data_IF_359825227869
#
_entry.id   IF_359825227869
#
_cell.length_a   1.000
_cell.length_b   1.000
_cell.length_c   1.000
_cell.angle_alpha   90.00
_cell.angle_beta   90.00
_cell.angle_gamma   90.00
#
_symmetry.space_group_name_H-M   'P 1'
#
loop_
_entity.id
_entity.type
_entity.pdbx_description
1 polymer ?
#
# COMPACT_ATOMS: atom_id res chain seq x y z
N UNK A 1 -41.62 30.29 -6.52
CA UNK A 1 -41.60 29.21 -4.90
C UNK A 1 -40.89 28.46 -5.06
N UNK A 2 -39.88 27.88 -5.37
CA UNK A 2 -39.16 26.59 -5.16
C UNK A 2 -40.05 25.38 -3.83
N UNK A 3 -40.80 24.93 -4.39
CA UNK A 3 -41.51 23.58 -3.37
C UNK A 3 -40.41 23.19 -2.61
N UNK A 4 -40.45 22.98 -1.35
CA UNK A 4 -39.95 22.56 0.20
C UNK A 4 -39.50 20.76 -0.59
N UNK A 5 -38.51 20.51 -0.87
CA UNK A 5 -38.22 19.34 -1.24
C UNK A 5 -37.55 18.53 0.21
N UNK A 6 -38.54 18.35 0.52
CA UNK A 6 -38.47 17.07 2.09
C UNK A 6 -37.87 15.64 2.19
N UNK A 7 -36.81 15.35 2.21
CA UNK A 7 -36.40 13.77 1.82
C UNK A 7 -36.59 12.94 3.19
N UNK A 8 -37.95 12.35 3.25
CA UNK A 8 -38.14 11.42 4.52
C UNK A 8 -37.85 10.24 4.33
N UNK A 9 -36.75 9.57 5.17
CA UNK A 9 -35.76 8.29 5.35
C UNK A 9 -37.38 7.67 6.00
N UNK A 10 -37.44 6.47 5.41
CA UNK A 10 -37.76 5.30 6.18
C UNK A 10 -37.57 4.58 7.44
N UNK A 11 -38.01 4.40 8.06
CA UNK A 11 -37.55 3.52 9.09
C UNK A 11 -36.41 2.53 9.05
N UNK A 12 -36.76 2.11 8.12
CA UNK A 12 -35.81 0.78 7.93
C UNK A 12 -34.40 0.97 7.40
N UNK A 13 -34.48 1.89 6.36
CA UNK A 13 -33.34 2.80 5.33
C UNK A 13 -32.22 3.43 6.37
N UNK A 14 -33.02 3.85 7.69
CA UNK A 14 -32.07 4.26 8.72
C UNK A 14 -31.56 3.09 9.61
N UNK A 15 -32.24 2.10 9.88
CA UNK A 15 -31.77 0.96 10.57
C UNK A 15 -30.45 0.51 9.78
N UNK A 16 -30.45 -0.14 8.37
CA UNK A 16 -29.39 -0.44 7.74
C UNK A 16 -28.25 0.47 7.83
N UNK A 17 -28.52 2.31 7.27
CA UNK A 17 -27.26 2.68 7.96
C UNK A 17 -26.73 2.37 9.24
N UNK A 18 -27.58 2.62 10.24
CA UNK A 18 -26.86 2.73 11.30
C UNK A 18 -26.42 1.31 11.49
N UNK A 19 -26.25 0.39 11.23
CA UNK A 19 -25.78 -1.13 11.51
C UNK A 19 -24.57 -0.82 10.94
N UNK A 20 -24.70 -0.56 9.86
CA UNK A 20 -22.86 0.04 9.11
C UNK A 20 -22.29 0.70 9.79
N UNK A 21 -22.58 1.84 9.84
CA UNK A 21 -21.91 2.60 11.24
C UNK A 21 -21.42 2.28 12.08
N UNK A 22 -21.88 1.60 13.26
CA UNK A 22 -21.74 0.55 14.00
C UNK A 22 -20.93 -0.43 13.77
N UNK A 23 -20.95 -1.15 12.83
CA UNK A 23 -19.55 -1.76 12.90
C UNK A 23 -18.49 -1.19 12.15
N UNK A 24 -18.48 -0.14 11.43
CA UNK A 24 -17.22 1.28 10.42
C UNK A 24 -16.84 1.30 11.70
N UNK A 25 -17.32 1.83 13.26
CA UNK A 25 -16.93 2.33 14.20
C UNK A 25 -16.20 1.13 14.98
N UNK A 26 -16.94 0.21 15.34
CA UNK A 26 -16.11 -0.97 15.92
C UNK A 26 -14.95 -1.49 15.21
N UNK A 27 -14.97 -1.29 14.03
CA UNK A 27 -13.93 -1.92 13.23
C UNK A 27 -12.53 -0.89 13.07
N UNK A 28 -12.91 0.11 13.35
CA UNK A 28 -11.94 1.63 13.73
C UNK A 28 -11.57 1.26 15.04
N UNK A 29 -12.54 0.97 16.59
CA UNK A 29 -11.74 1.33 16.91
C UNK A 29 -10.77 -0.43 17.23
N UNK A 30 -11.28 -1.75 16.73
CA UNK A 30 -10.08 -2.43 16.96
C UNK A 30 -8.84 -2.33 16.50
N UNK A 31 -9.08 -1.62 14.93
CA UNK A 31 -7.71 -1.50 14.02
C UNK A 31 -7.13 -0.25 14.86
N UNK A 32 -7.21 0.54 15.81
CA UNK A 32 -6.45 1.58 16.30
C UNK A 32 -5.66 0.77 17.84
N UNK A 33 -6.38 0.12 18.36
CA UNK A 33 -5.85 -0.57 19.70
C UNK A 33 -5.71 -2.02 19.51
N UNK A 34 -5.64 -2.85 18.28
CA UNK A 34 -5.09 -4.22 18.26
C UNK A 34 -4.30 -4.34 17.25
N UNK A 35 -5.24 -4.44 16.10
CA UNK A 35 -4.14 -4.46 14.66
C UNK A 35 -3.21 -3.56 14.46
N UNK A 36 -3.14 -2.36 14.56
CA UNK A 36 -2.48 -1.51 14.62
C UNK A 36 -0.86 -1.42 15.12
N UNK A 37 -0.86 -1.82 16.16
CA UNK A 37 0.07 -1.75 17.39
C UNK A 37 1.12 -3.20 16.94
N UNK A 38 0.33 -4.40 16.29
CA UNK A 38 0.44 -5.71 16.32
C UNK A 38 1.24 -5.62 15.02
N UNK A 39 0.57 -4.86 14.03
CA UNK A 39 1.30 -5.19 12.59
C UNK A 39 2.69 -4.16 12.14
N UNK A 40 3.00 -3.28 13.21
CA UNK A 40 4.05 -2.68 13.45
C UNK A 40 4.99 -3.77 14.08
N UNK A 41 5.00 -4.45 14.82
CA UNK A 41 5.97 -5.33 15.69
C UNK A 41 5.99 -6.19 14.93
N UNK A 42 4.86 -6.72 14.07
CA UNK A 42 5.08 -7.42 12.90
C UNK A 42 6.20 -7.30 11.80
N UNK A 43 5.90 -5.99 11.34
CA UNK A 43 6.45 -5.85 10.32
C UNK A 43 7.52 -5.08 10.38
N UNK A 44 8.01 -4.73 11.98
CA UNK A 44 9.86 -5.10 12.38
C UNK A 44 10.23 -6.31 12.20
N UNK A 45 9.21 -7.49 13.22
CA UNK A 45 10.45 -9.16 12.77
C UNK A 45 10.15 -9.65 11.46
N UNK A 46 9.36 -8.84 10.49
CA UNK A 46 9.94 -8.69 8.89
C UNK A 46 10.97 -8.95 8.52
N UNK A 47 11.39 -7.13 8.77
CA UNK A 47 12.45 -6.76 8.17
C UNK A 47 13.84 -7.54 9.32
N UNK A 48 13.47 -8.21 10.19
CA UNK A 48 15.25 -9.30 10.59
C UNK A 48 14.69 -9.98 9.89
N UNK A 49 13.94 -10.83 8.62
CA UNK A 49 14.61 -12.16 8.29
C UNK A 49 15.46 -12.18 7.53
N UNK A 50 16.55 -12.93 7.20
CA UNK A 50 17.34 -12.97 6.29
C UNK A 50 17.14 -12.42 4.81
N UNK A 51 15.80 -12.75 4.59
CA UNK A 51 15.23 -12.51 3.67
C UNK A 51 14.86 -11.12 3.01
N UNK A 52 15.28 -10.31 4.18
CA UNK A 52 15.46 -8.80 3.81
C UNK A 52 16.67 -8.12 4.12
N UNK A 53 17.52 -9.08 4.71
CA UNK A 53 18.46 -8.40 5.59
C UNK A 53 20.02 -9.07 4.49
N UNK A 54 19.55 -9.15 3.04
CA UNK A 54 20.82 -9.57 1.99
C UNK A 54 21.70 -8.78 1.82
N UNK A 55 23.15 -9.14 2.40
CA UNK A 55 24.41 -8.23 2.29
C UNK A 55 25.07 -7.96 0.84
N UNK A 56 24.58 -9.33 0.15
CA UNK A 56 25.60 -9.31 -0.97
C UNK A 56 24.45 -9.24 -1.98
N UNK A 57 24.60 -8.43 -2.92
CA UNK A 57 23.02 -8.60 -3.87
C UNK A 57 23.33 -9.10 -5.23
N UNK A 58 25.07 -9.43 -5.00
CA UNK A 58 25.02 -10.49 -6.19
C UNK A 58 24.47 -11.95 -6.24
N UNK A 59 24.17 -12.13 -4.82
CA UNK A 59 23.24 -13.70 -4.42
C UNK A 59 22.19 -13.32 -5.01
N UNK A 60 21.43 -12.46 -5.41
CA UNK A 60 19.85 -12.89 -6.08
C UNK A 60 19.70 -12.74 -7.54
N UNK A 61 21.08 -12.71 -7.93
CA UNK A 61 21.37 -13.03 -9.51
C UNK A 61 20.10 -14.53 -9.71
N UNK A 62 19.45 -14.65 -10.59
CA UNK A 62 18.85 -15.95 -11.28
C UNK A 62 19.95 -16.36 -12.43
N UNK A 63 19.79 -17.30 -12.44
CA UNK A 63 20.92 -17.89 -13.76
C UNK A 63 19.75 -17.77 -14.81
N UNK A 64 20.90 -16.68 -15.70
CA UNK A 64 20.14 -16.39 -16.91
C UNK A 64 20.56 -17.48 -18.27
N UNK A 65 20.50 -18.37 -18.80
CA UNK A 65 20.59 -19.50 -19.43
C UNK A 65 20.30 -19.01 -20.86
N UNK A 66 21.02 -17.41 -21.27
CA UNK A 66 20.43 -17.26 -22.52
C UNK A 66 21.58 -17.71 -24.10
N UNK A 67 21.41 -18.12 -24.51
CA UNK A 67 22.71 -18.63 -25.71
C UNK A 67 23.49 -17.49 -26.54
N UNK A 68 24.53 -16.88 -26.05
CA UNK A 68 25.23 -16.04 -26.75
C UNK A 68 25.36 -16.34 -28.44
N UNK A 69 25.21 -15.52 -29.01
CA UNK A 69 25.40 -15.80 -30.43
C UNK A 69 26.97 -15.79 -30.90
N UNK A 70 27.40 -16.63 -31.54
CA UNK A 70 29.10 -15.95 -32.11
C UNK A 70 28.94 -14.72 -32.88
N UNK A 71 30.17 -13.95 -32.20
CA UNK A 71 30.81 -12.97 -33.31
C UNK A 71 31.04 -13.29 -34.49
N UNK A 72 30.20 -12.56 -35.83
CA UNK A 72 30.50 -12.63 -37.01
C UNK A 72 31.72 -12.32 -37.32
N UNK A 73 32.44 -13.28 -38.36
CA UNK A 73 33.77 -13.77 -38.83
C UNK A 73 34.65 -12.53 -39.49
N UNK A 74 35.36 -11.84 -38.90
CA UNK A 74 35.96 -10.88 -39.04
C UNK A 74 36.33 -11.02 -41.28
N UNK A 75 35.99 -9.75 -41.44
CA UNK A 75 36.06 -9.63 -43.11
C UNK A 75 37.61 -9.96 -43.43
N UNK A 76 37.89 -10.56 -43.88
CA UNK A 76 39.25 -11.31 -44.79
C UNK A 76 38.85 -12.46 -45.64
N UNK A 77 38.75 -12.00 -46.58
CA UNK A 77 38.85 -12.53 -48.11
C UNK A 77 37.52 -12.59 -48.41
N UNK A 78 36.54 -12.22 -49.57
CA UNK A 78 35.47 -12.43 -50.63
C UNK A 78 35.79 -13.55 -50.66
N UNK A 79 34.91 -14.79 -50.62
CA UNK A 79 34.95 -15.66 -51.45
C UNK A 79 33.09 -15.98 -51.30
N UNK A 80 32.41 -15.90 -52.82
CA UNK A 80 31.13 -16.53 -52.35
C UNK A 80 30.58 -17.56 -52.52
N UNK A 81 30.21 -18.02 -51.42
CA UNK A 81 29.94 -19.58 -51.44
C UNK A 81 28.63 -19.48 -50.60
N UNK A 82 27.71 -19.83 -50.85
CA UNK A 82 26.74 -20.24 -49.95
C UNK A 82 26.55 -19.58 -48.42
N UNK A 83 25.96 -18.49 -47.94
CA UNK A 83 25.55 -17.87 -46.64
C UNK A 83 24.29 -18.91 -46.23
N UNK A 84 24.69 -20.13 -45.69
CA UNK A 84 23.62 -20.52 -44.92
C UNK A 84 23.53 -20.13 -43.46
N UNK A 85 22.33 -20.12 -43.74
CA UNK A 85 21.69 -18.92 -42.28
C UNK A 85 21.78 -19.73 -41.08
N UNK A 86 22.77 -19.33 -40.61
CA UNK A 86 22.92 -19.61 -39.01
C UNK A 86 21.68 -19.48 -38.46
N UNK A 87 21.35 -20.72 -37.64
CA UNK A 87 19.67 -20.74 -37.48
C UNK A 87 19.91 -19.67 -35.97
N UNK A 88 19.25 -18.86 -35.76
CA UNK A 88 19.52 -18.02 -34.46
C UNK A 88 19.28 -19.15 -33.25
N UNK A 89 19.86 -19.31 -32.42
CA UNK A 89 19.40 -19.93 -30.80
C UNK A 89 18.49 -19.83 -30.67
N UNK A 90 17.39 -20.84 -30.48
CA UNK A 90 16.00 -20.59 -29.80
C UNK A 90 16.50 -20.58 -28.37
N UNK A 91 16.12 -19.33 -27.66
CA UNK A 91 16.30 -19.40 -26.10
C UNK A 91 15.11 -20.22 -25.51
N UNK A 92 15.65 -21.06 -24.31
CA UNK A 92 14.44 -21.86 -23.29
C UNK A 92 14.13 -21.08 -22.80
N UNK A 93 12.84 -21.67 -22.33
CA UNK A 93 12.13 -21.33 -21.13
C UNK A 93 12.79 -20.76 -19.89
N UNK A 94 13.03 -19.13 -19.57
CA UNK A 94 13.64 -18.35 -18.30
C UNK A 94 12.81 -18.39 -17.34
N UNK A 95 12.91 -19.01 -15.90
CA UNK A 95 12.43 -19.31 -14.96
C UNK A 95 12.37 -17.35 -14.39
N UNK A 96 11.28 -17.12 -13.77
CA UNK A 96 11.49 -15.65 -13.04
C UNK A 96 12.25 -16.15 -11.75
N UNK A 97 12.91 -14.66 -10.96
CA UNK A 97 13.76 -14.67 -9.61
C UNK A 97 13.04 -15.32 -8.87
N UNK A 98 13.40 -16.56 -8.19
CA UNK A 98 12.43 -17.32 -7.23
C UNK A 98 12.32 -16.13 -5.77
N UNK A 99 13.48 -15.92 -5.75
CA UNK A 99 13.66 -15.26 -4.68
C UNK A 99 13.24 -13.74 -3.87
N UNK A 100 13.29 -13.29 -5.62
CA UNK A 100 12.03 -12.21 -5.76
C UNK A 100 10.76 -12.52 -5.74
N UNK A 101 10.78 -13.61 -6.25
CA UNK A 101 9.12 -14.12 -6.29
C UNK A 101 8.66 -14.03 -4.46
N UNK A 102 9.35 -14.91 -3.69
CA UNK A 102 8.93 -15.02 -2.66
C UNK A 102 8.83 -13.77 -1.60
N UNK A 103 10.02 -13.06 -2.13
CA UNK A 103 9.62 -11.66 -1.17
C UNK A 103 8.35 -10.86 -1.36
N UNK A 104 8.05 -10.53 -3.20
CA UNK A 104 7.29 -10.33 -3.42
C UNK A 104 5.54 -11.02 -2.98
N UNK A 105 5.52 -12.16 -2.77
CA UNK A 105 4.43 -12.83 -2.22
C UNK A 105 4.50 -12.20 -0.68
N UNK A 106 5.58 -12.13 0.15
CA UNK A 106 4.97 -11.92 1.30
C UNK A 106 5.06 -9.91 1.19
N UNK A 107 5.44 -9.42 0.81
CA UNK A 107 4.98 -7.98 0.53
C UNK A 107 3.77 -7.40 -0.38
N UNK A 108 3.26 -8.17 -1.10
CA UNK A 108 2.05 -8.05 -1.37
C UNK A 108 0.72 -7.84 -0.96
N UNK A 109 0.42 -8.78 0.26
CA UNK A 109 -0.77 -8.85 1.11
C UNK A 109 -0.41 -7.46 1.95
N UNK A 110 0.71 -7.17 2.31
CA UNK A 110 1.02 -6.12 3.49
C UNK A 110 0.40 -4.63 2.83
N UNK A 111 0.82 -4.48 1.51
CA UNK A 111 0.17 -3.59 1.04
C UNK A 111 -1.10 -3.10 0.73
N UNK A 112 -1.65 -4.58 0.19
CA UNK A 112 -3.34 -4.54 -0.03
C UNK A 112 -3.93 -4.16 1.48
N UNK A 113 -3.41 -5.18 2.47
CA UNK A 113 -4.12 -4.78 3.61
C UNK A 113 -3.88 -3.27 4.37
N UNK A 114 -2.84 -2.43 3.78
CA UNK A 114 -2.65 -1.17 4.19
C UNK A 114 -3.71 -0.02 3.77
N UNK A 115 -3.88 -0.34 2.25
CA UNK A 115 -5.05 -0.24 1.35
C UNK A 115 -6.14 -0.06 2.04
N UNK A 116 -6.82 -1.22 2.44
CA UNK A 116 -7.96 -1.64 3.06
C UNK A 116 -8.37 -0.88 4.51
N UNK A 117 -7.29 -0.74 4.90
CA UNK A 117 -7.48 0.30 6.20
C UNK A 117 -7.46 1.19 6.35
N UNK A 118 -6.63 2.04 5.31
CA UNK A 118 -6.95 3.70 5.00
C UNK A 118 -8.08 3.91 4.40
N UNK A 119 -8.92 2.99 3.52
CA UNK A 119 -10.29 3.27 2.72
C UNK A 119 -10.67 3.20 4.31
N UNK A 120 -11.15 2.34 5.30
CA UNK A 120 -11.58 2.13 6.48
C UNK A 120 -11.09 3.39 7.36
N UNK A 121 -10.08 3.63 7.78
CA UNK A 121 -9.82 5.27 8.23
C UNK A 121 -10.69 6.47 7.29
N UNK A 122 -10.65 6.56 6.29
CA UNK A 122 -10.71 7.48 5.85
C UNK A 122 -12.39 7.60 5.70
N UNK A 123 -13.24 6.48 5.66
CA UNK A 123 -14.67 6.71 6.00
C UNK A 123 -14.80 6.41 7.42
N UNK A 124 -14.14 5.66 8.48
CA UNK A 124 -14.72 6.69 9.72
C UNK A 124 -14.28 8.09 10.12
N UNK A 125 -13.27 8.40 9.47
CA UNK A 125 -12.94 10.31 9.91
C UNK A 125 -14.77 10.70 9.22
N UNK A 126 -14.72 10.70 8.09
CA UNK A 126 -15.86 11.11 7.09
C UNK A 126 -17.31 10.90 7.91
N UNK A 127 -17.55 9.94 8.71
CA UNK A 127 -18.65 10.17 9.18
C UNK A 127 -18.62 11.02 10.45
N UNK A 128 -17.42 11.34 11.15
CA UNK A 128 -17.25 11.59 12.21
C UNK A 128 -17.41 13.62 12.12
N UNK A 129 -17.23 14.01 10.81
CA UNK A 129 -17.14 15.27 10.46
C UNK A 129 -18.64 16.25 10.47
N UNK A 130 -18.71 16.61 11.23
CA UNK A 130 -19.92 17.38 11.76
C UNK A 130 -20.62 17.83 10.70
N UNK A 131 -22.23 18.69 10.87
CA UNK A 131 -22.88 19.30 10.14
C UNK A 131 -21.69 20.54 9.82
N UNK A 132 -22.05 21.28 8.34
CA UNK A 132 -21.38 22.78 8.90
C UNK A 132 -21.68 23.35 9.26
N UNK A 133 -21.41 24.26 10.11
CA UNK A 133 -21.67 25.24 10.94
C UNK A 133 -20.81 26.64 10.72
N UNK A 134 -21.24 27.82 11.07
CA UNK A 134 -20.31 29.31 11.00
C UNK A 134 -19.54 29.12 12.59
N UNK A 135 -18.00 28.86 12.77
CA UNK A 135 -17.16 29.02 13.41
C UNK A 135 -17.02 27.48 14.31
N UNK A 136 -15.55 27.52 14.96
CA UNK A 136 -15.07 25.99 15.96
C UNK A 136 -15.08 25.15 15.20
N UNK A 137 -13.95 25.59 13.79
CA UNK A 137 -14.00 24.80 12.77
C UNK A 137 -12.40 23.91 13.36
N UNK A 138 -11.87 24.70 14.33
CA UNK A 138 -10.67 23.76 14.18
C UNK A 138 -10.39 22.54 14.73
N UNK A 139 -11.84 21.96 14.98
CA UNK A 139 -11.78 20.36 15.00
C UNK A 139 -12.00 19.63 13.90
N UNK A 140 -12.52 20.38 12.84
CA UNK A 140 -12.71 19.94 11.36
C UNK A 140 -11.35 19.97 10.57
N UNK A 141 -10.52 21.10 10.95
CA UNK A 141 -9.36 21.16 10.45
C UNK A 141 -8.58 20.23 10.29
N UNK A 142 -8.61 19.79 11.59
CA UNK A 142 -7.82 18.47 12.07
C UNK A 142 -8.11 17.39 11.55
N UNK A 143 -9.60 16.97 11.13
CA UNK A 143 -9.82 16.21 10.64
C UNK A 143 -9.72 15.83 9.36
N UNK A 144 -10.21 17.04 8.16
CA UNK A 144 -9.22 16.87 7.66
C UNK A 144 -8.03 16.92 6.63
N UNK A 145 -6.96 17.28 7.73
CA UNK A 145 -5.12 16.85 7.54
C UNK A 145 -5.19 15.67 8.10
N UNK A 146 -5.94 14.81 9.08
CA UNK A 146 -5.68 13.63 8.63
C UNK A 146 -5.98 12.72 7.45
N UNK A 147 -6.97 13.09 7.09
CA UNK A 147 -7.48 12.22 5.87
C UNK A 147 -6.72 13.08 4.45
N UNK A 148 -6.12 14.04 4.09
CA UNK A 148 -5.43 14.07 3.13
C UNK A 148 -4.05 13.03 3.87
N UNK A 149 -3.70 12.59 4.33
CA UNK A 149 -2.41 11.96 5.17
C UNK A 149 -2.94 10.72 4.58
N UNK A 150 -4.10 10.13 5.10
CA UNK A 150 -4.43 8.63 4.67
C UNK A 150 -4.64 8.11 3.23
N UNK A 151 -4.76 9.69 1.83
CA UNK A 151 -5.24 9.53 0.83
C UNK A 151 -3.97 9.82 0.47
N UNK A 152 -2.61 10.52 0.39
CA UNK A 152 -1.50 10.20 -0.76
C UNK A 152 -0.98 9.57 -0.53
N UNK A 153 -1.15 7.98 0.07
CA UNK A 153 0.10 6.82 0.11
C UNK A 153 -0.52 5.74 -0.91
N UNK A 154 -1.68 5.99 -1.39
CA UNK A 154 -2.08 5.00 -2.70
C UNK A 154 -1.46 4.74 -3.72
N UNK A 155 -0.64 5.38 -4.19
CA UNK A 155 0.24 5.53 -5.22
C UNK A 155 1.90 4.77 -5.18
N UNK A 156 1.07 3.60 -5.24
CA UNK A 156 2.09 2.39 -5.24
C UNK A 156 3.05 2.40 -6.82
N UNK A 157 3.88 2.52 -6.89
CA UNK A 157 4.71 3.12 -8.16
C UNK A 157 4.87 1.93 -9.46
N UNK A 158 4.68 2.56 -10.14
CA UNK A 158 4.93 1.49 -11.92
C UNK A 158 6.28 1.32 -11.89
N UNK A 159 6.67 0.44 -12.09
CA UNK A 159 8.11 -0.15 -12.23
C UNK A 159 8.38 -1.24 -13.45
N UNK A 160 9.16 -0.93 -14.59
CA UNK A 160 10.04 -1.94 -15.49
C UNK A 160 11.19 -1.20 -16.32
N UNK A 161 12.18 -2.32 -15.87
CA UNK A 161 12.90 -2.44 -16.74
C UNK A 161 14.47 -2.78 -16.59
N UNK A 162 14.94 -4.14 -17.34
CA UNK A 162 15.87 -4.89 -17.15
C UNK A 162 16.48 -6.23 -16.20
N UNK A 163 16.21 -7.07 -16.78
CA UNK A 163 15.84 -8.04 -15.61
C UNK A 163 17.14 -8.25 -14.55
N UNK A 164 18.37 -7.97 -14.38
CA UNK A 164 19.40 -8.11 -13.51
C UNK A 164 19.81 -6.76 -12.65
N UNK A 165 19.70 -5.93 -12.97
CA UNK A 165 19.76 -4.30 -12.72
C UNK A 165 18.01 -4.13 -11.51
N UNK A 166 17.11 -4.75 -12.90
CA UNK A 166 16.18 -5.08 -11.71
C UNK A 166 15.79 -6.02 -10.62
N UNK A 167 16.06 -7.00 -10.51
CA UNK A 167 16.11 -8.15 -9.68
C UNK A 167 16.77 -7.61 -8.42
N UNK A 168 18.11 -6.79 -8.38
CA UNK A 168 18.66 -5.89 -7.52
C UNK A 168 17.52 -4.88 -7.13
N UNK A 169 17.39 -3.72 -8.18
CA UNK A 169 16.49 -2.67 -7.72
C UNK A 169 14.99 -3.36 -7.09
N UNK A 170 14.23 -3.98 -7.96
CA UNK A 170 13.04 -4.80 -6.84
C UNK A 170 13.10 -5.20 -5.83
N UNK A 171 14.27 -6.09 -5.14
CA UNK A 171 14.61 -6.02 -3.92
C UNK A 171 14.71 -4.98 -3.09
N UNK A 172 15.43 -3.90 -3.69
CA UNK A 172 15.81 -2.72 -2.64
C UNK A 172 14.54 -2.09 -2.40
N UNK A 173 13.33 -2.07 -3.48
CA UNK A 173 12.05 -1.81 -3.70
C UNK A 173 11.11 -2.38 -2.55
N UNK A 174 11.40 -3.57 -2.71
CA UNK A 174 10.55 -4.32 -1.95
C UNK A 174 10.70 -4.21 -0.49
N UNK A 175 12.28 -4.09 -0.23
CA UNK A 175 12.45 -3.82 1.36
C UNK A 175 11.89 -1.96 1.75
N UNK A 176 12.16 -1.37 0.93
CA UNK A 176 11.58 -0.18 1.21
C UNK A 176 10.23 -0.13 1.72
N UNK A 177 9.92 -0.72 0.59
CA UNK A 177 8.00 -0.81 0.74
C UNK A 177 7.96 -1.26 2.52
N UNK A 178 8.50 -2.32 3.22
CA UNK A 178 8.58 -2.83 4.50
C UNK A 178 8.37 -1.88 5.51
N UNK A 179 9.79 -1.39 4.73
CA UNK A 179 10.11 -0.32 5.99
C UNK A 179 9.12 1.29 5.89
N UNK A 180 8.63 1.31 4.82
CA UNK A 180 7.23 2.70 4.63
C UNK A 180 6.15 2.11 5.36
N UNK A 181 5.76 0.94 4.75
CA UNK A 181 4.83 0.05 5.44
C UNK A 181 4.67 0.56 6.76
N UNK A 182 5.70 -0.01 7.57
CA UNK A 182 6.08 0.24 8.90
C UNK A 182 5.79 1.53 9.62
N UNK A 183 6.43 2.58 8.75
CA UNK A 183 6.53 3.97 9.28
C UNK A 183 5.17 4.44 9.04
N UNK A 184 4.64 4.00 7.83
CA UNK A 184 2.86 4.40 7.77
C UNK A 184 2.06 3.99 8.83
N UNK A 185 2.20 2.63 8.74
CA UNK A 185 1.58 2.51 10.26
C UNK A 185 1.93 3.57 12.20
N UNK A 186 3.32 3.56 12.05
CA UNK A 186 3.42 4.07 12.90
C UNK A 186 3.04 5.51 13.08
N UNK A 187 3.10 6.18 11.74
CA UNK A 187 2.72 7.78 11.68
C UNK A 187 1.20 7.72 11.71
N UNK A 188 0.06 6.47 11.00
CA UNK A 188 -1.10 6.75 11.33
C UNK A 188 -1.44 6.73 12.66
N UNK A 189 -1.13 5.60 13.69
CA UNK A 189 -1.14 5.47 14.83
C UNK A 189 -0.61 7.16 15.86
N UNK A 190 0.09 7.58 15.63
CA UNK A 190 0.83 8.67 15.95
C UNK A 190 -0.08 10.00 16.34
N UNK A 191 -0.55 9.84 14.74
CA UNK A 191 -1.16 11.14 14.42
C UNK A 191 -2.92 10.90 14.65
N UNK A 192 -3.57 9.93 14.62
CA UNK A 192 -4.91 9.23 15.27
C UNK A 192 -4.68 9.69 16.75
N UNK A 193 -3.84 8.97 17.68
CA UNK A 193 -3.92 8.99 18.77
C UNK A 193 -3.47 10.04 19.68
N UNK A 194 -2.58 10.94 19.11
CA UNK A 194 -2.33 12.30 19.80
C UNK A 194 -3.26 13.61 18.99
N UNK A 195 -4.56 13.06 18.35
CA UNK A 195 -5.65 14.14 18.38
C UNK A 195 -6.99 13.37 18.40
N UNK A 196 -7.25 12.24 18.96
CA UNK A 196 -8.21 11.19 19.11
C UNK A 196 -9.48 12.22 19.83
N UNK A 197 -9.50 12.56 20.76
CA UNK A 197 -10.35 13.89 20.96
C UNK A 197 -11.06 14.51 20.37
N UNK A 198 -9.69 14.87 19.52
CA UNK A 198 -10.38 16.11 18.09
C UNK A 198 -10.82 15.35 17.58
N UNK A 199 -10.78 14.31 17.14
CA UNK A 199 -11.14 13.80 15.97
C UNK A 199 -12.91 13.46 16.74
N UNK A 200 -12.99 12.29 17.44
CA UNK A 200 -14.57 11.83 17.88
C UNK A 200 -15.42 12.94 17.98
N UNK A 201 -14.95 14.31 18.66
CA UNK A 201 -15.39 15.26 19.18
C UNK A 201 -14.88 16.74 18.87
N UNK A 202 -15.15 17.04 17.56
CA UNK A 202 -14.59 18.11 17.06
C UNK A 202 -15.06 19.22 17.67
N UNK A 203 -16.36 19.47 17.79
CA UNK A 203 -16.83 20.52 18.31
C UNK A 203 -16.92 20.34 19.83
N UNK A 204 -16.54 19.50 21.25
CA UNK A 204 -16.31 19.64 21.93
C UNK A 204 -17.67 19.28 22.75
N UNK A 205 -18.79 18.95 21.93
CA UNK A 205 -20.07 18.38 23.11
C UNK A 205 -20.18 17.28 24.22
N UNK A 206 -20.72 18.10 25.66
CA UNK A 206 -20.99 17.32 26.48
C UNK A 206 -21.00 15.91 26.13
N UNK A 207 -20.56 15.04 26.76
CA UNK A 207 -21.03 13.34 26.84
C UNK A 207 -22.50 13.61 27.08
N UNK A 208 -23.35 13.00 26.85
CA UNK A 208 -24.29 12.76 27.65
C UNK A 208 -23.74 12.03 29.05
N UNK A 209 -24.40 12.80 30.07
CA UNK A 209 -24.35 11.94 31.62
C UNK A 209 -24.72 10.94 31.65
N UNK A 210 -23.97 9.77 31.86
CA UNK A 210 -24.59 8.37 31.77
C UNK A 210 -24.92 8.03 33.33
N UNK A 211 -26.18 9.11 33.80
CA UNK A 211 -26.31 9.30 35.03
C UNK A 211 -27.95 9.11 34.98
#
# INVERSE_FOLDING_TARGET
MAKPSGVRLSGEARKQVDVFRQNLFQEAEEFLYSFLPQKIIHLNQLLQEDSLNVADLTSLRAPLDIPIPDPPPKDDEMETDKQEKKEVPKCGFLPGNEKVLVLLALVKPEVWTLKEKCILVITWIQHLIPKIEDGNDFGVAIQEKVLERASKETHVMDYRALVHERDEAAYGELRAMVLDLRAFYAELYHIISSNLEKIINPKGEEKPSMY
#
